data_IF_137313152124
#
_entry.id   IF_137313152124
#
_cell.length_a   1.000
_cell.length_b   1.000
_cell.length_c   1.000
_cell.angle_alpha   90.00
_cell.angle_beta   90.00
_cell.angle_gamma   90.00
#
_symmetry.space_group_name_H-M   'P 1'
#
loop_
_entity.id
_entity.type
_entity.pdbx_description
1 polymer ?
#
# COMPACT_ATOMS: atom_id res chain seq x y z
N UNK A 1 -4.06 -13.33 12.51
CA UNK A 1 -4.86 -13.11 10.71
C UNK A 1 -5.94 -13.48 10.75
N UNK A 2 -6.54 -14.59 11.25
CA UNK A 2 -8.06 -14.74 10.96
C UNK A 2 -9.35 -13.97 11.40
N UNK A 3 -8.92 -13.38 12.98
CA UNK A 3 -9.97 -12.06 13.73
C UNK A 3 -10.10 -10.86 12.59
N UNK A 4 -8.48 -10.46 12.27
CA UNK A 4 -8.57 -9.25 11.41
C UNK A 4 -9.08 -9.33 9.91
N UNK A 5 -9.11 -10.35 9.34
CA UNK A 5 -9.02 -10.99 8.09
C UNK A 5 -10.88 -10.60 8.30
N UNK A 6 -11.43 -11.14 8.92
CA UNK A 6 -13.10 -11.27 9.25
C UNK A 6 -13.37 -9.65 9.01
N UNK A 7 -13.20 -8.65 10.37
CA UNK A 7 -13.20 -7.56 10.13
C UNK A 7 -12.88 -6.51 9.09
N UNK A 8 -11.80 -6.78 8.38
CA UNK A 8 -11.58 -6.02 7.24
C UNK A 8 -12.17 -6.62 6.06
N UNK A 9 -13.07 -8.01 5.60
CA UNK A 9 -14.08 -8.37 5.20
C UNK A 9 -15.27 -7.42 5.06
N UNK A 10 -15.50 -7.28 6.08
CA UNK A 10 -17.12 -6.12 6.40
C UNK A 10 -16.92 -4.70 6.11
N UNK A 11 -15.51 -4.02 6.75
CA UNK A 11 -15.14 -2.95 6.29
C UNK A 11 -14.64 -2.85 5.09
N UNK A 12 -13.74 -3.44 3.95
CA UNK A 12 -13.08 -3.13 2.98
C UNK A 12 -12.97 -3.62 1.93
N UNK A 13 -13.89 -4.92 1.94
CA UNK A 13 -14.41 -6.23 1.18
C UNK A 13 -12.66 -6.93 1.26
N UNK A 14 -12.11 -6.74 2.09
CA UNK A 14 -10.49 -7.67 2.06
C UNK A 14 -10.85 -9.36 2.49
N UNK A 15 -11.46 -10.02 2.03
CA UNK A 15 -11.44 -11.57 2.45
C UNK A 15 -10.57 -11.80 2.89
N UNK A 16 -9.49 -12.05 2.74
CA UNK A 16 -8.34 -12.67 3.29
C UNK A 16 -7.18 -11.80 3.69
N UNK A 17 -6.04 -12.24 4.39
CA UNK A 17 -4.82 -11.44 5.04
C UNK A 17 -4.01 -12.72 5.33
N UNK A 18 -2.13 -11.97 5.26
CA UNK A 18 -1.00 -12.91 5.73
C UNK A 18 -0.31 -12.18 6.99
N UNK A 19 0.82 -12.73 7.41
CA UNK A 19 1.74 -12.44 8.27
C UNK A 19 2.78 -12.98 8.27
N UNK A 20 4.21 -12.44 8.04
CA UNK A 20 5.42 -12.93 8.33
C UNK A 20 6.42 -11.95 9.17
N UNK A 21 6.45 -13.45 10.21
CA UNK A 21 7.51 -12.73 10.94
C UNK A 21 9.16 -13.25 10.39
N UNK A 22 9.80 -12.07 10.39
CA UNK A 22 11.39 -12.37 10.04
C UNK A 22 12.08 -11.89 11.20
N UNK A 23 13.41 -12.87 11.57
CA UNK A 23 14.65 -12.11 12.20
C UNK A 23 15.54 -11.29 11.16
N UNK A 24 15.57 -9.78 11.51
CA UNK A 24 15.91 -8.77 10.75
C UNK A 24 17.67 -8.81 10.25
N UNK A 25 18.49 -9.63 11.44
CA UNK A 25 19.38 -10.09 11.16
C UNK A 25 19.89 -11.10 10.88
N UNK A 26 19.67 -11.93 10.38
CA UNK A 26 19.56 -13.76 9.83
C UNK A 26 18.60 -13.82 8.81
N UNK A 27 17.39 -12.89 8.22
CA UNK A 27 16.54 -13.33 7.71
C UNK A 27 15.83 -14.66 7.92
N UNK A 28 15.65 -15.09 8.95
CA UNK A 28 15.05 -16.36 9.24
C UNK A 28 13.85 -15.91 9.71
N UNK A 29 12.82 -16.71 8.40
CA UNK A 29 11.71 -16.98 8.70
C UNK A 29 11.17 -17.69 10.03
N UNK A 30 10.20 -16.51 11.23
CA UNK A 30 10.07 -17.09 12.41
C UNK A 30 8.27 -17.42 12.35
N UNK A 31 7.72 -17.12 11.23
CA UNK A 31 6.70 -17.28 11.36
C UNK A 31 6.08 -16.76 9.91
N UNK A 32 5.31 -17.56 9.41
CA UNK A 32 3.85 -17.44 7.98
C UNK A 32 2.86 -17.99 8.43
N UNK A 33 1.67 -16.80 8.09
CA UNK A 33 0.46 -17.36 7.49
C UNK A 33 0.32 -17.01 6.81
N UNK A 34 -0.56 -17.82 5.78
CA UNK A 34 -1.01 -17.33 4.23
C UNK A 34 -2.13 -17.05 4.11
N UNK A 35 -3.18 -17.15 5.07
CA UNK A 35 -4.64 -16.96 4.78
C UNK A 35 -5.09 -17.42 6.32
N UNK A 36 -6.47 -16.74 6.16
CA UNK A 36 -7.12 -16.55 7.31
C UNK A 36 -7.65 -18.00 7.85
N UNK A 37 -7.97 -18.80 6.79
CA UNK A 37 -7.97 -20.46 7.29
C UNK A 37 -8.02 -20.87 6.00
N UNK A 38 -7.05 -22.04 6.37
CA UNK A 38 -6.18 -22.70 4.78
C UNK A 38 -7.59 -23.59 3.96
N UNK A 39 -8.77 -23.96 4.66
CA UNK A 39 -9.58 -25.02 4.46
C UNK A 39 -10.71 -24.35 3.83
N UNK A 40 -10.84 -22.81 4.00
CA UNK A 40 -12.03 -22.27 3.38
C UNK A 40 -11.13 -21.94 2.23
N UNK A 41 -12.01 -23.23 1.09
CA UNK A 41 -11.37 -22.98 -0.21
C UNK A 41 -12.00 -21.90 -1.29
N UNK A 42 -13.49 -21.71 -0.53
CA UNK A 42 -14.95 -20.68 -1.17
C UNK A 42 -14.36 -19.44 -0.76
N UNK A 43 -12.84 -19.31 -0.17
CA UNK A 43 -12.25 -17.59 -0.32
C UNK A 43 -10.91 -17.76 -0.36
N UNK A 44 -10.37 -19.14 -1.24
CA UNK A 44 -8.51 -19.25 -1.76
C UNK A 44 -8.01 -19.40 -0.65
N UNK A 45 -8.49 -20.02 0.61
CA UNK A 45 -7.79 -20.12 2.32
C UNK A 45 -6.58 -20.99 1.52
N UNK A 46 -6.44 -21.84 0.56
CA UNK A 46 -5.06 -22.84 0.39
C UNK A 46 -4.13 -21.95 -0.46
N UNK A 47 -4.16 -20.53 -1.07
CA UNK A 47 -3.66 -19.50 -1.59
C UNK A 47 -2.73 -18.79 -0.51
N UNK A 48 -1.32 -19.06 -0.48
CA UNK A 48 -0.15 -18.01 0.50
C UNK A 48 -0.60 -16.74 0.23
N UNK A 49 -1.75 -15.87 0.71
CA UNK A 49 -1.39 -14.28 0.10
C UNK A 49 -0.05 -13.53 1.17
N UNK A 50 0.69 -14.35 1.42
CA UNK A 50 2.35 -13.61 2.29
C UNK A 50 3.42 -13.71 1.19
N UNK A 51 2.63 -14.30 -0.40
CA UNK A 51 3.59 -14.40 -1.15
C UNK A 51 2.72 -13.67 -2.17
N UNK A 52 1.60 -12.78 -1.99
CA UNK A 52 1.15 -12.36 -3.36
C UNK A 52 1.56 -10.74 -3.50
N UNK A 53 1.90 -10.41 -4.56
CA UNK A 53 2.40 -9.27 -4.82
C UNK A 53 0.93 -7.81 -4.82
N UNK A 54 1.00 -7.27 -3.96
CA UNK A 54 -0.08 -6.05 -3.39
C UNK A 54 0.48 -4.58 -3.37
N UNK A 55 0.04 -3.92 -3.85
CA UNK A 55 0.31 -2.26 -3.27
C UNK A 55 0.52 -2.34 -2.09
N UNK A 56 2.09 -1.54 -1.51
CA UNK A 56 1.71 -1.75 -0.14
C UNK A 56 1.19 -0.25 0.22
N UNK A 57 1.37 0.48 -0.40
CA UNK A 57 0.15 1.84 0.21
C UNK A 57 1.37 3.33 1.19
N UNK A 58 0.80 2.98 2.00
CA UNK A 58 1.82 4.71 2.73
C UNK A 58 2.81 3.34 3.58
N UNK A 59 2.32 2.33 3.12
CA UNK A 59 3.91 1.08 4.45
C UNK A 59 5.15 1.53 3.61
N UNK A 60 5.04 2.06 2.04
CA UNK A 60 6.82 2.43 1.87
C UNK A 60 7.15 3.59 1.66
N UNK A 61 6.77 4.84 2.46
CA UNK A 61 6.72 6.14 3.08
C UNK A 61 7.83 5.70 3.43
N UNK A 62 8.49 4.49 4.41
CA UNK A 62 9.61 4.94 5.37
C UNK A 62 11.18 4.64 3.87
N UNK A 63 10.54 4.08 3.08
CA UNK A 63 11.87 4.16 1.66
C UNK A 63 12.39 5.37 1.41
N UNK A 64 11.44 5.81 1.10
CA UNK A 64 10.94 7.17 0.60
C UNK A 64 12.02 8.47 1.38
N UNK A 65 11.22 8.23 2.86
CA UNK A 65 12.12 8.81 3.44
C UNK A 65 13.39 8.76 3.64
N UNK A 66 13.73 7.55 3.58
CA UNK A 66 15.38 7.14 4.13
C UNK A 66 16.29 7.78 2.89
N UNK A 67 15.93 7.92 1.83
CA UNK A 67 16.30 8.35 0.25
C UNK A 67 16.45 9.64 0.33
N UNK A 68 15.61 10.42 1.26
CA UNK A 68 15.58 12.09 1.44
C UNK A 68 16.62 12.12 2.81
N UNK A 69 16.90 11.31 3.31
CA UNK A 69 17.44 11.42 4.58
C UNK A 69 19.62 11.23 3.87
N UNK A 70 19.47 10.12 3.01
CA UNK A 70 20.64 9.99 2.36
C UNK A 70 21.05 11.60 1.08
N UNK A 71 20.02 11.99 1.16
CA UNK A 71 20.14 13.27 0.39
C UNK A 71 20.27 14.69 0.82
N UNK A 72 20.39 14.18 2.69
CA UNK A 72 20.94 15.22 3.39
C UNK A 72 19.42 16.02 4.21
N UNK A 73 18.27 15.56 3.67
CA UNK A 73 17.32 16.05 5.00
C UNK A 73 17.34 15.49 5.94
N UNK A 74 16.57 15.79 7.26
CA UNK A 74 16.65 15.80 8.35
C UNK A 74 15.39 15.34 8.94
N UNK A 75 14.97 14.94 10.22
CA UNK A 75 13.79 14.82 10.65
C UNK A 75 13.24 16.26 10.86
N UNK A 76 14.29 17.10 11.15
CA UNK A 76 14.05 18.54 11.73
C UNK A 76 13.79 19.68 10.30
N UNK A 77 13.28 18.82 8.99
CA UNK A 77 13.87 19.54 7.94
C UNK A 77 12.11 19.99 7.95
N UNK A 78 11.85 20.68 7.69
CA UNK A 78 10.06 21.41 7.06
C UNK A 78 9.91 20.81 5.81
N UNK A 79 9.00 20.24 5.75
CA UNK A 79 8.11 20.05 4.32
C UNK A 79 6.46 20.62 4.53
N UNK A 80 6.26 21.16 3.27
CA UNK A 80 5.21 21.69 3.33
C UNK A 80 4.48 20.76 2.88
N UNK A 81 3.24 20.21 3.86
CA UNK A 81 1.59 19.45 3.36
C UNK A 81 0.68 20.36 2.59
N UNK A 82 0.73 21.01 1.54
CA UNK A 82 -0.18 22.00 1.11
C UNK A 82 -0.96 21.07 -0.06
N UNK A 83 -2.09 21.72 -0.44
CA UNK A 83 -2.91 21.20 -1.74
C UNK A 83 -2.18 21.73 -2.82
N UNK A 84 -1.95 20.23 -3.61
CA UNK A 84 -0.98 20.07 -4.63
C UNK A 84 -1.47 19.45 -5.75
N UNK A 85 -1.47 20.35 -6.96
CA UNK A 85 -2.27 19.95 -7.94
C UNK A 85 -0.90 18.95 -9.03
N UNK A 86 -1.00 17.48 -9.08
CA UNK A 86 -0.16 16.69 -9.81
C UNK A 86 -1.02 15.90 -11.03
N UNK A 87 -1.75 16.52 -11.68
CA UNK A 87 -2.45 16.35 -12.73
C UNK A 87 -1.78 17.15 -13.94
N UNK A 88 -0.87 16.35 -15.10
CA UNK A 88 -0.61 17.11 -15.77
C UNK A 88 -1.55 18.14 -16.88
N UNK A 89 -2.60 17.81 -16.91
CA UNK A 89 -3.56 18.38 -17.37
C UNK A 89 -4.36 19.36 -16.84
N UNK A 90 -4.22 19.77 -15.63
CA UNK A 90 -4.76 21.01 -15.17
C UNK A 90 -3.88 22.11 -14.48
N UNK A 91 -4.04 23.27 -14.62
CA UNK A 91 -3.56 24.24 -13.82
C UNK A 91 -3.24 23.93 -12.28
N UNK A 92 -2.69 25.13 -11.63
CA UNK A 92 -2.41 24.79 -10.08
C UNK A 92 -3.27 24.53 -9.18
N UNK A 93 -4.38 25.42 -10.19
CA UNK A 93 -5.54 25.37 -8.69
C UNK A 93 -6.62 24.14 -9.15
N UNK A 94 -6.19 23.58 -9.95
CA UNK A 94 -7.10 22.10 -10.24
C UNK A 94 -8.10 22.03 -11.20
N UNK A 95 -8.24 23.37 -12.10
CA UNK A 95 -9.23 23.73 -12.88
C UNK A 95 -8.70 23.06 -14.85
N UNK A 96 -8.68 22.33 -15.62
CA UNK A 96 -8.49 21.62 -16.55
C UNK A 96 -8.04 23.12 -17.96
N UNK A 97 -6.74 22.74 -18.05
CA UNK A 97 -6.31 23.21 -18.90
C UNK A 97 -6.80 23.49 -20.52
N UNK A 98 -7.53 22.08 -20.71
CA UNK A 98 -7.62 22.04 -22.02
C UNK A 98 -9.54 22.12 -21.74
N UNK A 99 -10.63 22.89 -22.56
CA UNK A 99 -11.59 22.09 -22.02
C UNK A 99 -11.78 20.32 -23.18
N UNK A 100 -13.11 19.66 -22.17
CA UNK A 100 -13.05 18.45 -22.85
C UNK A 100 -13.29 18.36 -24.30
N UNK A 101 -11.93 17.92 -25.14
CA UNK A 101 -12.21 17.69 -26.34
C UNK A 101 -13.09 16.44 -26.25
N UNK A 102 -13.90 16.40 -27.01
CA UNK A 102 -15.06 15.52 -26.78
C UNK A 102 -14.28 13.97 -27.58
N UNK A 103 -14.47 12.49 -27.10
CA UNK A 103 -13.74 11.64 -27.34
C UNK A 103 -14.16 11.26 -28.41
N UNK A 104 -15.13 11.70 -29.69
CA UNK A 104 -15.46 11.35 -30.70
C UNK A 104 -14.72 12.18 -31.85
N UNK A 105 -13.77 13.08 -31.61
CA UNK A 105 -12.55 13.84 -32.62
C UNK A 105 -10.95 12.74 -32.34
#
# INVERSE_FOLDING_TARGET
VARYAEENEKKFNASNAGMVGVDPKTGHVLVMVGSRDYFDVSREGNFNVALARRQPGSAFKPFVYATAFKKGYTPETAVFDLKTQFQTTCDSEGNPLYEHVDPEE
#
